data_IF_070748743148
#
_entry.id   IF_070748743148
#
_cell.length_a   1.000
_cell.length_b   1.000
_cell.length_c   1.000
_cell.angle_alpha   90.00
_cell.angle_beta   90.00
_cell.angle_gamma   90.00
#
_symmetry.space_group_name_H-M   'P 1'
#
loop_
_entity.id
_entity.type
_entity.pdbx_description
1 polymer ?
#
# COMPACT_ATOMS: atom_id res chain seq x y z
N UNK A 1 13.28 -7.33 11.89
CA UNK A 1 12.45 -7.39 11.53
C UNK A 1 12.24 -7.72 10.29
N UNK A 2 10.44 -8.67 10.52
CA UNK A 2 10.22 -9.38 9.11
C UNK A 2 9.81 -8.80 7.53
N UNK A 3 10.17 -9.26 6.86
CA UNK A 3 9.28 -8.28 5.50
C UNK A 3 7.81 -7.69 5.34
N UNK A 4 7.42 -9.17 5.73
CA UNK A 4 5.53 -8.45 6.26
C UNK A 4 5.26 -7.91 7.43
N UNK A 5 6.44 -7.44 8.42
CA UNK A 5 5.80 -7.09 9.64
C UNK A 5 5.74 -5.83 9.43
N UNK A 6 4.42 -4.78 10.24
CA UNK A 6 4.04 -3.74 9.88
C UNK A 6 4.94 -2.66 10.98
N UNK A 7 4.82 -1.75 11.13
CA UNK A 7 5.38 -0.85 11.94
C UNK A 7 4.49 -0.30 12.26
N UNK A 8 4.42 -0.01 13.95
CA UNK A 8 3.69 1.16 14.50
C UNK A 8 3.39 2.41 14.22
N UNK A 9 4.11 2.63 13.75
CA UNK A 9 4.42 4.15 13.32
C UNK A 9 3.85 4.91 11.87
N UNK A 10 3.61 3.45 11.29
CA UNK A 10 3.09 3.66 9.72
C UNK A 10 1.48 3.54 9.76
N UNK A 11 0.56 4.56 8.75
CA UNK A 11 -0.07 4.31 8.77
C UNK A 11 -0.54 3.63 7.18
N UNK A 12 -0.81 2.34 7.55
CA UNK A 12 -0.83 1.46 6.29
C UNK A 12 -2.23 1.30 5.01
N UNK A 13 -2.86 2.45 5.57
CA UNK A 13 -4.06 2.74 4.90
C UNK A 13 -3.80 3.52 3.40
N UNK A 14 -2.86 5.02 4.34
CA UNK A 14 -2.57 5.80 3.51
C UNK A 14 -1.62 5.20 2.37
N UNK A 15 -0.60 4.87 3.20
CA UNK A 15 0.35 3.88 1.90
C UNK A 15 -0.26 3.14 1.15
N UNK A 16 -1.33 2.11 1.39
CA UNK A 16 -1.72 1.39 0.38
C UNK A 16 -2.83 2.67 -0.62
N UNK A 17 -3.75 3.49 -0.18
CA UNK A 17 -3.93 4.65 -0.88
C UNK A 17 -2.83 4.70 -1.87
N UNK A 18 -1.68 5.68 -1.61
CA UNK A 18 -0.75 5.98 -2.29
C UNK A 18 -0.40 5.25 -3.86
N UNK A 19 0.38 3.90 -3.31
CA UNK A 19 0.95 3.34 -3.69
C UNK A 19 -0.12 2.34 -4.71
N UNK A 20 -1.51 2.37 -4.40
CA UNK A 20 -2.68 2.01 -5.48
C UNK A 20 -2.62 2.94 -6.78
N UNK A 21 -3.13 4.33 -6.03
CA UNK A 21 -2.95 5.40 -6.80
C UNK A 21 -1.62 5.59 -8.05
N UNK A 22 -0.71 5.26 -7.38
CA UNK A 22 0.26 5.48 -8.86
C UNK A 22 0.75 4.20 -9.55
N UNK A 23 0.02 3.08 -9.11
CA UNK A 23 -0.13 2.32 -10.13
C UNK A 23 -1.06 2.28 -11.14
N UNK A 24 -2.55 2.74 -10.62
CA UNK A 24 -3.48 2.96 -11.72
C UNK A 24 -2.78 4.18 -12.82
N UNK A 25 -2.31 5.44 -12.16
CA UNK A 25 -1.46 5.58 -13.02
C UNK A 25 -0.41 5.15 -14.07
N UNK A 26 -0.01 4.66 -13.43
CA UNK A 26 1.54 3.64 -14.06
C UNK A 26 0.91 2.91 -15.41
N UNK A 27 -0.49 2.10 -15.06
CA UNK A 27 -1.20 1.58 -16.09
C UNK A 27 -2.20 2.19 -16.73
N UNK A 28 -2.71 3.59 -16.74
CA UNK A 28 -2.94 4.97 -17.51
C UNK A 28 -2.22 4.81 -18.57
N UNK A 29 -0.59 5.64 -18.06
CA UNK A 29 0.08 5.72 -18.92
C UNK A 29 0.64 5.16 -19.81
N UNK A 30 0.45 3.68 -19.33
CA UNK A 30 1.51 2.50 -19.84
C UNK A 30 -0.15 2.29 -21.17
N UNK A 31 -1.00 2.30 -21.41
CA UNK A 31 -2.36 2.29 -22.04
C UNK A 31 -1.89 3.30 -23.15
N UNK A 32 -1.96 4.90 -22.22
CA UNK A 32 -2.02 6.16 -23.20
C UNK A 32 -0.26 6.26 -24.20
N UNK A 33 0.52 5.71 -23.56
CA UNK A 33 1.85 5.29 -24.63
C UNK A 33 1.43 5.40 -25.86
N UNK A 34 0.13 4.05 -26.26
CA UNK A 34 -0.33 3.75 -27.66
C UNK A 34 -0.43 4.68 -28.42
N UNK A 35 -1.24 5.45 -28.07
CA UNK A 35 -2.05 6.80 -28.15
C UNK A 35 -1.54 8.44 -28.24
N UNK A 36 0.01 8.41 -27.40
CA UNK A 36 0.39 10.22 -27.80
C UNK A 36 2.18 9.52 -27.44
N UNK A 37 2.69 9.84 -28.34
CA UNK A 37 4.47 10.08 -27.86
C UNK A 37 4.83 10.95 -27.16
N UNK A 38 3.90 11.76 -26.64
CA UNK A 38 4.30 12.87 -25.46
C UNK A 38 4.54 12.02 -24.00
N UNK A 39 3.62 11.03 -23.84
CA UNK A 39 3.53 9.94 -22.43
C UNK A 39 4.85 8.81 -22.65
N UNK A 40 5.39 8.88 -24.01
CA UNK A 40 6.49 7.64 -24.14
C UNK A 40 7.46 7.80 -23.14
N UNK A 41 7.37 6.18 -22.47
CA UNK A 41 8.02 5.36 -21.58
C UNK A 41 7.44 6.26 -19.93
N UNK A 42 7.22 7.13 -19.67
CA UNK A 42 7.00 7.92 -18.82
C UNK A 42 6.39 7.13 -17.79
N UNK A 43 5.36 6.31 -17.76
CA UNK A 43 4.93 5.29 -17.07
C UNK A 43 6.56 4.06 -16.42
N UNK A 44 7.27 4.30 -16.90
CA UNK A 44 8.71 3.60 -16.02
C UNK A 44 8.96 4.35 -14.81
N UNK A 45 8.98 5.44 -14.98
CA UNK A 45 8.96 6.20 -13.40
C UNK A 45 8.26 5.31 -12.21
N UNK A 46 6.89 5.05 -12.91
CA UNK A 46 5.75 4.40 -11.92
C UNK A 46 5.72 2.80 -11.55
N UNK A 47 6.52 2.28 -12.35
CA UNK A 47 6.48 1.01 -12.39
C UNK A 47 7.19 0.10 -11.13
N UNK A 48 7.96 1.02 -9.96
CA UNK A 48 8.32 0.54 -8.45
C UNK A 48 7.15 0.82 -8.13
N UNK A 49 6.05 1.24 -7.93
CA UNK A 49 4.63 1.26 -7.14
C UNK A 49 3.91 -0.11 -7.62
N UNK A 50 4.38 -0.85 -8.71
CA UNK A 50 2.97 -2.02 -8.73
C UNK A 50 3.59 -3.04 -7.79
N UNK A 51 4.90 -3.39 -7.93
CA UNK A 51 5.18 -4.75 -6.71
C UNK A 51 5.35 -3.96 -4.92
N UNK A 52 5.51 -2.61 -4.78
CA UNK A 52 5.33 -1.87 -3.99
C UNK A 52 4.12 -1.89 -3.31
N UNK A 53 2.97 -1.83 -4.10
CA UNK A 53 1.51 -1.99 -3.82
C UNK A 53 0.93 -3.33 -3.30
N UNK A 54 1.04 -4.68 -3.98
CA UNK A 54 1.24 -6.11 -3.30
C UNK A 54 1.62 -6.04 -2.39
N UNK A 55 2.45 -5.69 -2.00
CA UNK A 55 3.54 -5.27 0.02
C UNK A 55 2.78 -4.90 0.80
N UNK A 56 2.20 -4.00 0.14
CA UNK A 56 1.70 -3.22 1.24
C UNK A 56 0.20 -3.30 1.53
N UNK A 57 -0.68 -4.14 0.33
CA UNK A 57 -1.48 -4.46 0.68
C UNK A 57 -1.46 -5.60 1.55
N UNK A 58 -0.55 -6.64 1.59
CA UNK A 58 0.09 -7.61 2.65
C UNK A 58 0.40 -7.23 4.02
N UNK A 59 0.88 -5.91 4.41
CA UNK A 59 1.85 -5.06 5.16
C UNK A 59 -0.08 -4.98 5.67
N UNK A 60 -0.51 -3.87 5.56
CA UNK A 60 -1.63 -3.29 5.72
C UNK A 60 -2.43 -4.68 6.45
N UNK A 61 -2.86 -5.99 5.52
CA UNK A 61 -3.72 -6.92 6.16
C UNK A 61 -3.34 -7.47 7.51
N UNK A 62 -1.79 -7.48 8.09
CA UNK A 62 -1.08 -7.34 9.18
C UNK A 62 -1.24 -6.83 10.38
N UNK A 63 -1.38 -5.11 9.81
CA UNK A 63 -1.31 -4.50 10.60
C UNK A 63 -2.79 -4.17 11.23
N UNK A 64 -4.08 -4.16 10.24
CA UNK A 64 -5.37 -4.42 10.39
C UNK A 64 -5.40 -5.62 11.68
N UNK A 65 -4.93 -6.79 11.58
CA UNK A 65 -4.72 -8.03 12.53
C UNK A 65 -4.16 -7.11 14.08
N UNK A 66 -3.18 -6.58 14.27
CA UNK A 66 -1.93 -6.57 14.91
C UNK A 66 -3.22 -5.28 15.81
N UNK A 67 -4.06 -4.59 15.43
CA UNK A 67 -4.62 -3.22 15.50
C UNK A 67 -5.76 -4.04 16.30
N UNK A 68 -6.77 -4.81 15.81
CA UNK A 68 -7.66 -5.40 16.47
C UNK A 68 -7.71 -5.81 17.49
N UNK A 69 -6.31 -7.12 17.70
CA UNK A 69 -5.64 -7.68 18.81
C UNK A 69 -5.15 -6.34 19.98
N UNK A 70 -4.87 -5.93 19.90
CA UNK A 70 -4.24 -4.85 20.71
C UNK A 70 -5.68 -3.79 21.39
N UNK A 71 -6.81 -3.83 20.59
CA UNK A 71 -8.04 -2.96 21.08
C UNK A 71 -8.44 -4.18 22.07
N UNK A 72 -8.95 -5.24 21.40
CA UNK A 72 -9.81 -6.17 22.36
C UNK A 72 -8.62 -6.67 23.56
N UNK A 73 -7.55 -6.85 23.62
CA UNK A 73 -6.57 -7.03 24.71
C UNK A 73 -6.88 -5.24 26.13
N UNK A 74 -6.97 -3.77 25.63
CA UNK A 74 -6.97 -3.10 25.82
C UNK A 74 -8.03 -2.52 26.86
N UNK A 75 -9.42 -3.32 26.16
CA UNK A 75 -10.99 -3.26 26.84
C UNK A 75 -11.34 -4.26 27.81
N UNK A 76 -10.17 -5.88 27.30
CA UNK A 76 -10.37 -6.51 28.54
C UNK A 76 -9.59 -5.61 29.85
N UNK A 77 -8.60 -5.42 29.61
CA UNK A 77 -7.99 -4.45 30.85
C UNK A 77 -8.86 -3.70 31.66
N UNK A 78 -9.93 -2.59 30.82
CA UNK A 78 -10.19 -1.75 31.40
C UNK A 78 -11.78 -2.10 32.20
N UNK A 79 -12.06 -3.44 32.34
CA UNK A 79 -13.63 -4.16 32.75
C UNK A 79 -13.12 -5.12 33.86
N UNK A 80 -11.50 -5.17 33.94
CA UNK A 80 -10.88 -5.95 35.55
C UNK A 80 -10.40 -4.67 36.46
#
# INVERSE_FOLDING_TARGET
>A
MGIFTPSPAINYSFVTGVYLFCTVLCAILSIMHHYTPQVEGFYIVLVPFVPCFFWSVVVRHNWLKVKDCSVDADEAKKTL
#
